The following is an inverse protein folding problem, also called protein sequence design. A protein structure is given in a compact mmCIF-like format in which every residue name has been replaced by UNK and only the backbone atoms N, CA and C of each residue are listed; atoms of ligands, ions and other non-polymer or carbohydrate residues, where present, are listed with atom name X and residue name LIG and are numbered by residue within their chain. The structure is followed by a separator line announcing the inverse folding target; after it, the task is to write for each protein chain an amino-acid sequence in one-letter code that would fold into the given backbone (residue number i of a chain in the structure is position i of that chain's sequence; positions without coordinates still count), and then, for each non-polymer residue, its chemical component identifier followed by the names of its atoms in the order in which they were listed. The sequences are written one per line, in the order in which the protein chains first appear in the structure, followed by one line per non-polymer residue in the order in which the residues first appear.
data_IF_691844701979
#
_entry.id   IF_691844701979
#
_cell.length_a   1.000
_cell.length_b   1.000
_cell.length_c   1.000
_cell.angle_alpha   90.00
_cell.angle_beta   90.00
_cell.angle_gamma   90.00
#
_symmetry.space_group_name_H-M   'P 1'
#
loop_
_entity.id
_entity.type
_entity.pdbx_description
1 polymer ?
#
# COMPACT_ATOMS: atom_id res chain seq x y z
N UNK A 1 16.50 4.35 -24.92
CA UNK A 1 16.66 4.98 -23.82
C UNK A 1 15.59 4.86 -22.32
N UNK A 2 14.40 4.47 -22.78
CA UNK A 2 13.18 4.88 -21.61
C UNK A 2 13.17 3.49 -20.92
N UNK A 3 14.08 2.51 -21.14
CA UNK A 3 14.01 1.14 -20.34
C UNK A 3 15.71 1.96 -18.77
N UNK A 4 16.45 2.40 -19.32
CA UNK A 4 17.76 3.39 -18.48
C UNK A 4 17.00 3.82 -17.38
N UNK A 5 15.78 4.90 -18.52
CA UNK A 5 15.28 6.18 -17.23
C UNK A 5 14.48 5.05 -16.11
N UNK A 6 13.90 3.79 -16.54
CA UNK A 6 13.06 3.40 -15.24
C UNK A 6 14.25 2.67 -14.33
N UNK A 7 14.96 2.06 -14.99
CA UNK A 7 16.33 1.18 -13.89
C UNK A 7 16.71 2.71 -12.77
N UNK A 8 16.88 3.96 -13.21
CA UNK A 8 17.03 5.03 -12.47
C UNK A 8 16.05 5.43 -11.66
N UNK A 9 14.99 5.25 -12.33
CA UNK A 9 13.78 5.69 -11.31
C UNK A 9 13.27 4.54 -10.00
N UNK A 10 13.45 3.21 -10.74
CA UNK A 10 12.96 2.12 -9.74
C UNK A 10 13.87 2.64 -8.87
N UNK A 11 15.12 2.27 -8.26
CA UNK A 11 15.96 2.06 -7.54
C UNK A 11 15.70 2.95 -6.01
N UNK A 12 15.52 4.09 -6.13
CA UNK A 12 14.96 4.60 -4.69
C UNK A 12 13.33 4.38 -4.17
N UNK A 13 12.24 3.73 -5.56
CA UNK A 13 11.27 3.41 -4.97
C UNK A 13 11.91 1.88 -4.22
N UNK A 14 12.64 0.86 -4.36
CA UNK A 14 13.15 -0.16 -4.35
C UNK A 14 13.70 -0.34 -2.67
N UNK A 15 14.14 1.15 -2.61
CA UNK A 15 15.10 1.52 -1.18
C UNK A 15 13.90 1.77 -0.32
N UNK A 16 13.05 3.08 -0.77
CA UNK A 16 12.04 3.59 0.01
C UNK A 16 11.31 1.75 0.30
N UNK A 17 10.64 1.05 -0.37
CA UNK A 17 9.74 -0.22 0.20
C UNK A 17 10.48 -1.02 1.19
N UNK A 18 11.92 -0.91 0.65
CA UNK A 18 13.17 -2.42 1.90
C UNK A 18 12.93 -1.86 3.38
N UNK A 19 12.81 -0.23 3.07
CA UNK A 19 12.93 0.74 4.82
C UNK A 19 11.59 0.52 4.97
N UNK A 20 10.40 0.71 4.62
CA UNK A 20 8.80 0.41 5.06
C UNK A 20 8.75 -1.13 5.26
N UNK A 21 8.97 -1.85 5.03
CA UNK A 21 8.96 -3.47 5.26
C UNK A 21 10.19 -3.51 6.50
N UNK A 22 11.12 -3.27 6.92
CA UNK A 22 11.68 -3.54 7.69
C UNK A 22 11.03 -2.66 9.06
N UNK A 23 10.37 -1.65 8.72
CA UNK A 23 9.38 -0.78 9.68
C UNK A 23 7.93 -1.38 9.80
N UNK A 24 7.62 -2.24 9.47
CA UNK A 24 6.42 -2.99 9.68
C UNK A 24 5.94 -3.74 10.46
N UNK A 25 5.87 -3.41 11.72
CA UNK A 25 5.53 -4.10 13.03
C UNK A 25 5.12 -5.47 12.72
N UNK A 26 5.63 -6.13 13.81
CA UNK A 26 4.38 -7.64 13.91
C UNK A 26 3.34 -7.79 15.03
N UNK A 27 2.67 -6.87 15.80
CA UNK A 27 1.69 -6.76 16.63
C UNK A 27 0.41 -6.71 15.39
N UNK A 28 -0.68 -7.03 15.67
CA UNK A 28 -2.32 -6.69 15.52
C UNK A 28 -2.14 -5.73 15.01
N UNK A 29 -1.83 -4.32 15.70
CA UNK A 29 -1.87 -2.96 15.67
C UNK A 29 -1.16 -2.33 14.32
N UNK A 30 -0.04 -2.57 14.32
CA UNK A 30 0.96 -2.26 13.48
C UNK A 30 0.28 -2.89 11.83
N UNK A 31 0.00 -4.34 11.97
CA UNK A 31 -0.02 -5.02 10.90
C UNK A 31 -1.29 -4.22 10.09
N UNK A 32 -2.50 -4.28 10.93
CA UNK A 32 -4.05 -3.28 10.63
C UNK A 32 -2.90 -2.01 9.85
N UNK A 33 -2.71 -1.08 10.40
CA UNK A 33 -2.18 -0.04 10.02
C UNK A 33 -1.65 0.05 8.33
N UNK A 34 -0.27 -0.63 8.76
CA UNK A 34 0.37 -0.85 7.49
C UNK A 34 -0.52 -1.20 6.16
N UNK A 35 -1.18 -2.52 6.54
CA UNK A 35 -2.40 -3.30 5.59
C UNK A 35 -3.06 -2.27 5.04
N UNK A 36 -3.85 -1.10 5.89
CA UNK A 36 -4.99 -0.34 5.70
C UNK A 36 -4.20 1.00 4.99
N UNK A 37 -3.23 1.51 5.29
CA UNK A 37 -1.81 2.99 4.89
C UNK A 37 -1.67 1.98 2.81
N UNK A 38 -1.47 0.61 2.75
CA UNK A 38 -1.33 0.68 1.41
C UNK A 38 -2.26 -0.16 0.71
N UNK A 39 -3.30 -0.56 1.24
CA UNK A 39 -4.92 -0.60 0.92
C UNK A 39 -5.24 0.21 0.42
N UNK A 40 -5.15 1.79 0.97
CA UNK A 40 -6.08 3.12 1.02
C UNK A 40 -5.20 3.19 -0.29
N UNK A 41 -3.90 3.52 -0.33
CA UNK A 41 -2.80 3.97 -1.03
C UNK A 41 -3.21 3.60 -3.07
N UNK A 42 -3.44 2.12 -2.49
CA UNK A 42 -3.41 1.33 -3.97
C UNK A 42 -4.71 1.87 -4.58
N UNK A 43 -5.95 1.95 -3.57
CA UNK A 43 -7.59 2.08 -3.69
C UNK A 43 -7.74 3.32 -4.43
N UNK A 44 -6.91 4.17 -3.45
CA UNK A 44 -7.30 5.78 -4.64
C UNK A 44 -6.18 5.61 -5.94
N UNK A 45 -5.12 5.14 -5.99
CA UNK A 45 -4.50 5.29 -7.12
C UNK A 45 -5.49 4.67 -8.34
N UNK A 46 -5.92 3.49 -8.15
CA UNK A 46 -6.54 2.29 -8.66
C UNK A 46 -8.27 3.38 -9.16
N UNK A 47 -8.73 3.86 -7.78
CA UNK A 47 -9.99 4.76 -8.13
C UNK A 47 -9.83 6.33 -8.81
N UNK A 48 -8.63 6.80 -8.95
CA UNK A 48 -8.17 8.16 -10.14
C UNK A 48 -7.77 7.12 -11.00
N UNK A 49 -7.38 6.03 -11.49
CA UNK A 49 -7.31 5.22 -12.53
C UNK A 49 -8.66 4.79 -13.84
N UNK A 50 -9.69 3.96 -13.03
CA UNK A 50 -10.92 3.69 -12.99
C UNK A 50 -11.95 5.20 -14.03
N UNK A 51 -11.57 6.17 -13.37
CA UNK A 51 -12.62 7.10 -13.96
C UNK A 51 -13.99 7.42 -13.07
N UNK A 52 -15.21 5.84 -12.73
CA UNK A 52 -16.01 6.08 -12.45
C UNK A 52 -15.80 5.56 -11.03
N UNK A 53 -14.59 5.50 -9.88
CA UNK A 53 -14.76 4.63 -8.79
C UNK A 53 -14.38 6.49 -8.16
N UNK A 54 -14.69 7.08 -7.10
CA UNK A 54 -14.30 8.34 -6.42
C UNK A 54 -12.56 7.78 -5.68
N UNK A 55 -11.76 8.15 -5.90
CA UNK A 55 -10.63 8.44 -4.92
C UNK A 55 -10.87 8.32 -3.26
N UNK A 56 -11.89 8.55 -2.91
CA UNK A 56 -11.99 8.52 -1.55
C UNK A 56 -12.49 7.19 -1.63
N UNK A 57 -13.72 7.26 -2.40
CA UNK A 57 -14.17 5.87 -2.42
C UNK A 57 -13.43 4.47 -1.86
N UNK A 58 -12.22 4.47 -3.62
CA UNK A 58 -11.33 2.99 -3.71
C UNK A 58 -10.15 3.10 -2.47
N UNK A 59 -9.69 4.61 -1.83
CA UNK A 59 -8.91 4.81 -0.54
C UNK A 59 -9.71 3.98 0.99
N UNK A 60 -11.10 4.18 1.12
CA UNK A 60 -11.94 3.71 1.58
C UNK A 60 -12.00 2.18 2.04
N UNK A 61 -12.42 1.50 1.02
CA UNK A 61 -12.45 0.36 1.25
C UNK A 61 -11.72 -0.11 0.72
N UNK A 62 -10.45 0.02 0.38
CA UNK A 62 -9.00 -0.40 0.15
C UNK A 62 -8.33 -0.45 1.41
N UNK A 63 -8.72 0.97 2.08
CA UNK A 63 -8.36 0.73 3.27
C UNK A 63 -8.48 0.00 4.65
N UNK A 64 -10.07 -0.38 4.81
CA UNK A 64 -10.52 -0.82 5.91
C UNK A 64 -10.24 -2.56 4.97
N UNK A 65 -10.78 -2.68 3.71
CA UNK A 65 -9.86 -4.21 3.16
C UNK A 65 -8.50 -4.43 3.85
N UNK A 66 -7.83 -3.59 3.57
CA UNK A 66 -6.27 -3.61 4.03
C UNK A 66 -5.80 -3.51 5.83
N UNK A 67 -6.82 -3.15 6.13
CA UNK A 67 -6.48 -3.37 7.51
C UNK A 67 -7.28 -4.31 8.37
N UNK A 68 -8.03 -4.85 7.89
CA UNK A 68 -9.06 -5.85 7.89
C UNK A 68 -8.22 -6.99 7.77
N UNK A 69 -7.46 -7.35 6.81
CA UNK A 69 -6.58 -8.09 6.40
C UNK A 69 -5.03 -8.51 7.16
N UNK A 70 -4.82 -7.23 7.53
CA UNK A 70 -3.72 -6.97 8.44
C UNK A 70 -3.62 -7.50 9.90
N UNK A 71 -4.73 -7.20 10.00
CA UNK A 71 -5.36 -7.73 11.52
C UNK A 71 -5.94 -9.05 11.91
N UNK A 72 -6.23 -9.76 10.40
CA UNK A 72 -6.74 -11.44 10.84
C UNK A 72 -5.29 -12.38 10.61
N UNK A 73 -4.34 -11.70 9.68
CA UNK A 73 -3.37 -12.43 9.30
C UNK A 73 -2.14 -12.04 10.47
N UNK A 74 -2.19 -11.51 11.60
CA UNK A 74 -0.94 -10.94 12.43
C UNK A 74 -1.17 -12.31 13.28
N UNK A 75 0.42 -12.73 12.96
CA UNK A 75 0.89 -14.40 14.40
C UNK A 75 0.42 -14.06 15.76
N UNK A 76 -0.06 -15.16 16.21
CA UNK A 76 -0.36 -15.25 17.70
C UNK A 76 0.93 -14.77 18.24
#
# INVERSE_FOLDING_TARGET
MTKILVGLRVAPVLIATSLLLSACGNTWGQRAVTGGGIGAASGAALGAMTGGVSILGGALIGGAVGAGIGAATTPR
#
